data_IF_756475791985
#
_entry.id   IF_756475791985
#
_cell.length_a   1.000
_cell.length_b   1.000
_cell.length_c   1.000
_cell.angle_alpha   90.00
_cell.angle_beta   90.00
_cell.angle_gamma   90.00
#
_symmetry.space_group_name_H-M   'P 1'
#
loop_
_entity.id
_entity.type
_entity.pdbx_description
1 polymer ?
#
# COMPACT_ATOMS: atom_id res chain seq x y z
N UNK A 1 50.61 45.41 26.65
CA UNK A 1 51.11 44.67 24.99
C UNK A 1 50.90 43.37 25.04
N UNK A 2 50.19 42.90 25.26
CA UNK A 2 49.33 41.56 25.25
C UNK A 2 48.90 41.02 24.06
N UNK A 3 49.61 40.03 23.31
CA UNK A 3 49.51 39.46 22.39
C UNK A 3 48.60 38.37 21.86
N UNK A 4 47.11 38.92 21.03
CA UNK A 4 46.27 37.89 20.58
C UNK A 4 46.50 37.14 19.65
N UNK A 5 47.14 35.45 20.06
CA UNK A 5 47.10 34.89 19.41
C UNK A 5 46.12 34.33 18.69
N UNK A 6 45.77 34.48 17.74
CA UNK A 6 44.37 33.67 16.33
C UNK A 6 44.89 32.39 16.58
N UNK A 7 43.99 31.37 16.49
CA UNK A 7 44.07 29.73 16.45
C UNK A 7 43.64 29.57 14.67
N UNK A 8 45.10 29.11 14.39
CA UNK A 8 44.90 28.76 13.42
C UNK A 8 44.03 27.66 12.79
N UNK A 9 42.93 27.89 11.23
CA UNK A 9 42.19 26.69 10.99
C UNK A 9 42.93 26.11 10.12
N UNK A 10 42.91 24.56 11.30
CA UNK A 10 42.86 23.57 10.75
C UNK A 10 41.59 23.15 9.07
N UNK A 11 41.89 22.87 8.14
CA UNK A 11 41.59 22.53 7.09
C UNK A 11 41.51 20.98 6.98
N UNK A 12 40.35 20.32 7.53
CA UNK A 12 40.14 18.66 7.78
C UNK A 12 40.13 18.14 6.23
N UNK A 13 41.26 18.19 5.68
CA UNK A 13 41.44 17.18 4.43
C UNK A 13 40.59 15.97 4.22
N UNK A 14 39.59 16.22 3.62
CA UNK A 14 38.32 15.02 3.16
C UNK A 14 39.06 14.29 2.71
N UNK A 15 39.70 13.40 3.54
CA UNK A 15 40.05 11.74 3.11
C UNK A 15 38.96 11.12 2.24
N UNK A 16 39.64 10.86 0.94
CA UNK A 16 38.82 10.11 -0.41
C UNK A 16 38.84 8.87 0.29
N UNK A 17 37.36 8.37 0.41
CA UNK A 17 37.37 6.99 0.87
C UNK A 17 37.82 5.99 -0.45
N UNK A 18 38.56 5.36 0.14
CA UNK A 18 39.00 4.53 -1.10
C UNK A 18 37.96 3.26 -1.43
N UNK A 19 37.47 2.87 -2.70
CA UNK A 19 36.63 2.25 -2.72
C UNK A 19 36.68 0.75 -2.64
N UNK A 20 36.33 0.52 -1.60
CA UNK A 20 36.88 -1.39 -1.49
C UNK A 20 36.50 -2.03 -2.62
N UNK A 21 36.83 -3.58 -2.86
CA UNK A 21 36.30 -4.31 -3.95
C UNK A 21 35.10 -4.88 -3.41
N UNK A 22 34.60 -4.38 -1.79
CA UNK A 22 33.56 -5.03 -1.28
C UNK A 22 32.51 -4.16 -1.84
N UNK A 23 32.94 -2.47 -1.87
CA UNK A 23 32.25 -1.70 -2.05
C UNK A 23 31.44 -1.75 -3.68
N UNK A 24 32.89 -2.69 -4.57
CA UNK A 24 32.14 -2.23 -6.07
C UNK A 24 31.05 -3.61 -6.39
N UNK A 25 31.80 -4.76 -5.63
CA UNK A 25 30.43 -5.91 -5.93
C UNK A 25 29.07 -5.50 -5.14
N UNK A 26 28.96 -5.22 -4.24
CA UNK A 26 27.65 -4.51 -3.57
C UNK A 26 27.19 -3.76 -4.43
N UNK A 27 27.71 -2.86 -5.05
CA UNK A 27 26.94 -1.83 -6.00
C UNK A 27 26.72 -2.44 -7.16
N UNK A 28 27.69 -3.66 -7.96
CA UNK A 28 27.66 -4.27 -8.92
C UNK A 28 26.17 -5.45 -8.83
N UNK A 29 25.79 -5.92 -7.60
CA UNK A 29 24.80 -6.77 -7.09
C UNK A 29 23.94 -6.42 -7.21
N UNK A 30 23.49 -4.42 -7.09
CA UNK A 30 22.41 -3.55 -6.63
C UNK A 30 22.06 -3.25 -7.87
N UNK A 31 22.19 -3.32 -8.78
CA UNK A 31 22.91 -2.68 -9.85
C UNK A 31 21.94 -4.12 -10.97
N UNK A 32 22.52 -5.05 -11.01
CA UNK A 32 22.18 -6.24 -11.22
C UNK A 32 20.88 -6.17 -10.84
N UNK A 33 20.24 -6.62 -9.57
CA UNK A 33 19.02 -6.84 -8.82
C UNK A 33 17.71 -5.70 -9.21
N UNK A 34 18.42 -4.20 -9.69
CA UNK A 34 17.40 -3.29 -10.11
C UNK A 34 17.21 -2.92 -11.59
N UNK A 35 17.82 -4.02 -12.17
CA UNK A 35 17.43 -4.32 -13.51
C UNK A 35 16.72 -5.78 -13.54
N UNK A 36 16.96 -6.45 -12.83
CA UNK A 36 16.39 -7.51 -13.02
C UNK A 36 14.56 -7.26 -12.46
N UNK A 37 14.28 -6.36 -11.71
CA UNK A 37 13.23 -5.82 -10.82
C UNK A 37 12.52 -5.27 -11.39
N UNK A 38 13.25 -4.57 -12.74
CA UNK A 38 12.33 -3.20 -13.16
C UNK A 38 12.10 -4.15 -14.87
N UNK A 39 12.83 -5.27 -15.19
CA UNK A 39 12.44 -5.96 -16.37
C UNK A 39 11.10 -6.21 -16.32
N UNK A 40 10.05 -6.61 -15.52
CA UNK A 40 8.81 -7.15 -15.58
C UNK A 40 7.96 -4.92 -16.02
N UNK A 41 8.53 -3.96 -15.34
CA UNK A 41 7.60 -3.20 -15.97
C UNK A 41 8.35 -2.76 -17.36
N UNK A 42 9.41 -3.14 -17.51
CA UNK A 42 9.86 -2.50 -19.26
C UNK A 42 9.22 -3.39 -19.87
N UNK A 43 9.24 -4.76 -19.62
CA UNK A 43 7.78 -5.72 -20.58
C UNK A 43 6.51 -4.94 -20.52
N UNK A 44 6.27 -4.64 -19.70
CA UNK A 44 4.52 -4.14 -19.53
C UNK A 44 4.55 -3.04 -20.46
N UNK A 45 5.58 -1.80 -20.44
CA UNK A 45 5.85 -0.57 -21.37
C UNK A 45 6.00 -1.41 -22.69
N UNK A 46 7.02 -2.07 -23.17
CA UNK A 46 7.02 -2.35 -24.22
C UNK A 46 5.87 -3.39 -24.75
N UNK A 47 5.46 -4.04 -23.98
CA UNK A 47 3.66 -4.79 -24.66
C UNK A 47 2.91 -3.56 -24.72
N UNK A 48 2.90 -2.54 -24.04
CA UNK A 48 1.70 -1.43 -24.26
C UNK A 48 1.87 -0.67 -25.35
N UNK A 49 2.37 -0.58 -25.83
CA UNK A 49 3.02 0.21 -27.07
C UNK A 49 3.44 -0.75 -28.50
N UNK A 50 3.04 -1.93 -28.70
CA UNK A 50 2.90 -2.74 -29.53
C UNK A 50 1.44 -3.19 -30.30
N UNK A 51 1.47 -3.13 -31.53
CA UNK A 51 0.21 -3.65 -32.45
C UNK A 51 -0.56 -4.59 -31.93
N UNK A 52 -1.55 -4.37 -31.98
CA UNK A 52 -2.61 -5.46 -31.59
C UNK A 52 -2.35 -7.06 -32.27
N UNK A 53 -1.60 -7.20 -33.39
CA UNK A 53 -1.61 -8.01 -34.13
C UNK A 53 -0.05 -8.89 -33.36
N UNK A 54 1.03 -7.83 -33.41
CA UNK A 54 2.24 -8.24 -33.02
C UNK A 54 2.57 -8.39 -31.44
N UNK A 55 1.94 -8.51 -30.64
CA UNK A 55 2.38 -8.56 -29.42
C UNK A 55 2.80 -10.20 -29.25
N UNK A 56 2.30 -11.09 -30.18
CA UNK A 56 3.01 -12.42 -30.09
C UNK A 56 4.23 -13.03 -30.52
N UNK A 57 3.98 -11.89 -31.77
CA UNK A 57 5.20 -12.14 -32.84
C UNK A 57 6.64 -11.45 -32.62
N UNK A 58 6.22 -10.39 -32.45
CA UNK A 58 7.80 -9.89 -32.16
C UNK A 58 8.07 -10.16 -30.78
N UNK A 59 9.98 -9.73 -30.88
CA UNK A 59 10.68 -10.04 -29.58
C UNK A 59 10.08 -9.22 -28.54
N UNK A 60 9.83 -9.90 -27.46
CA UNK A 60 9.51 -9.56 -26.42
C UNK A 60 9.68 -8.31 -25.35
N UNK A 61 10.98 -8.08 -26.19
CA UNK A 61 12.09 -6.94 -25.10
C UNK A 61 12.11 -5.80 -26.39
N UNK A 62 11.84 -6.24 -27.90
CA UNK A 62 12.23 -5.03 -28.40
C UNK A 62 11.10 -4.36 -28.41
N UNK A 63 11.49 -2.57 -28.29
CA UNK A 63 10.35 -1.51 -28.90
C UNK A 63 9.84 -1.35 -29.90
N UNK A 64 8.91 -1.15 -30.38
CA UNK A 64 8.12 -1.14 -31.84
C UNK A 64 8.98 0.00 -32.29
N UNK A 65 9.13 -0.72 -34.00
CA UNK A 65 9.43 0.80 -34.65
C UNK A 65 8.39 1.95 -34.69
N UNK A 66 7.46 1.68 -34.82
CA UNK A 66 6.09 2.72 -34.20
C UNK A 66 5.26 2.64 -33.51
N UNK A 67 5.99 2.97 -31.97
CA UNK A 67 4.81 3.00 -30.39
C UNK A 67 3.71 3.46 -31.02
N UNK A 68 2.62 2.48 -30.37
CA UNK A 68 0.82 3.05 -30.72
C UNK A 68 0.75 3.49 -29.03
N UNK A 69 0.63 4.53 -29.07
CA UNK A 69 0.41 5.71 -27.51
C UNK A 69 -1.28 5.60 -27.73
N UNK A 70 -1.88 5.66 -29.03
CA UNK A 70 -3.41 5.13 -29.22
C UNK A 70 -4.01 3.93 -28.38
N UNK A 71 -3.15 2.87 -27.57
CA UNK A 71 -3.66 1.75 -27.27
C UNK A 71 -4.07 1.81 -25.45
N UNK A 72 -3.36 3.59 -25.10
CA UNK A 72 -3.55 3.78 -23.86
C UNK A 72 -5.28 4.55 -24.02
N UNK A 73 -5.34 4.99 -25.16
CA UNK A 73 -6.79 5.43 -25.09
C UNK A 73 -8.00 4.89 -25.84
N UNK A 74 -7.66 3.92 -26.13
CA UNK A 74 -8.45 2.30 -26.59
C UNK A 74 -8.93 1.31 -25.19
N UNK A 75 -7.85 1.40 -24.71
CA UNK A 75 -8.64 1.29 -23.00
C UNK A 75 -9.62 1.73 -22.81
N UNK A 76 -10.07 2.91 -22.85
CA UNK A 76 -10.98 3.48 -22.09
C UNK A 76 -12.28 3.92 -23.05
N UNK A 77 -12.08 3.40 -24.04
CA UNK A 77 -13.17 3.21 -25.12
C UNK A 77 -13.93 1.53 -24.82
N UNK A 78 -12.52 0.64 -24.84
CA UNK A 78 -13.31 -0.36 -24.31
C UNK A 78 -14.03 -1.10 -23.11
N UNK A 79 -13.89 -0.07 -22.35
CA UNK A 79 -13.64 -0.17 -20.47
C UNK A 79 -14.43 1.09 -20.12
N UNK A 80 -15.10 1.29 -19.46
CA UNK A 80 -15.33 2.32 -18.43
C UNK A 80 -14.22 2.54 -17.45
N UNK A 81 -12.83 2.77 -18.12
CA UNK A 81 -11.62 3.11 -17.43
C UNK A 81 -11.69 4.01 -15.87
N UNK A 82 -11.91 5.02 -15.77
CA UNK A 82 -12.29 6.25 -15.36
C UNK A 82 -13.31 6.18 -14.35
N UNK A 83 -14.12 5.58 -14.51
CA UNK A 83 -15.27 4.77 -13.77
C UNK A 83 -14.71 4.17 -12.80
N UNK A 84 -14.04 3.15 -13.15
CA UNK A 84 -13.41 2.12 -12.49
C UNK A 84 -12.02 2.22 -11.46
N UNK A 85 -11.16 3.62 -11.99
CA UNK A 85 -11.00 4.05 -11.23
C UNK A 85 -11.40 5.09 -9.93
N UNK A 86 -12.33 5.77 -10.19
CA UNK A 86 -12.94 6.15 -9.48
C UNK A 86 -13.64 5.25 -8.55
N UNK A 87 -14.38 4.41 -8.72
CA UNK A 87 -14.53 3.35 -8.01
C UNK A 87 -14.12 2.56 -6.56
N UNK A 88 -12.76 2.34 -7.54
CA UNK A 88 -11.26 1.73 -6.68
C UNK A 88 -10.68 3.01 -5.58
N UNK A 89 -10.85 3.89 -6.21
CA UNK A 89 -10.24 5.37 -5.13
C UNK A 89 -11.30 5.65 -4.25
N UNK A 90 -12.40 5.00 -4.18
CA UNK A 90 -13.25 5.68 -2.55
C UNK A 90 -13.76 4.47 -2.23
N UNK A 91 -13.23 3.11 -2.47
CA UNK A 91 -13.19 1.99 -1.79
C UNK A 91 -11.97 2.26 -0.71
N UNK A 92 -10.83 2.40 -1.43
CA UNK A 92 -9.78 2.58 -0.85
C UNK A 92 -9.40 3.81 -0.04
N UNK A 93 -10.17 4.68 0.09
CA UNK A 93 -10.06 6.14 0.96
C UNK A 93 -10.37 5.56 2.30
N UNK A 94 -12.01 5.04 1.76
CA UNK A 94 -12.84 4.76 2.88
C UNK A 94 -12.30 3.90 4.03
N UNK A 95 -11.92 2.93 3.28
CA UNK A 95 -11.72 1.36 3.73
C UNK A 95 -9.95 1.76 4.28
N UNK A 96 -9.19 2.43 4.01
CA UNK A 96 -8.41 3.24 4.65
C UNK A 96 -8.24 3.73 6.02
N UNK A 97 -8.99 4.98 5.80
CA UNK A 97 -9.76 5.75 6.80
C UNK A 97 -10.41 5.09 7.80
N UNK A 98 -11.49 4.03 7.45
CA UNK A 98 -12.02 3.15 8.55
C UNK A 98 -11.04 2.34 9.19
N UNK A 99 -9.86 1.72 8.58
CA UNK A 99 -8.98 0.90 8.82
C UNK A 99 -8.46 1.50 10.16
N UNK A 100 -7.54 2.78 9.50
CA UNK A 100 -6.58 3.64 10.45
C UNK A 100 -7.19 4.20 11.77
N UNK A 101 -8.49 4.57 11.35
CA UNK A 101 -9.57 5.09 12.46
C UNK A 101 -9.89 4.23 13.34
N UNK A 102 -10.55 2.90 13.26
CA UNK A 102 -10.50 1.58 14.09
C UNK A 102 -9.39 1.32 14.63
N UNK A 103 -8.52 0.90 14.07
CA UNK A 103 -6.96 0.02 14.54
C UNK A 103 -6.56 1.59 15.54
N UNK A 104 -6.04 2.46 15.27
CA UNK A 104 -5.69 3.48 16.46
C UNK A 104 -6.56 3.55 17.86
N UNK A 105 -7.92 3.62 17.98
CA UNK A 105 -8.64 3.39 18.71
C UNK A 105 -8.24 2.13 19.74
N UNK A 106 -8.51 1.37 18.54
CA UNK A 106 -8.30 -0.30 19.70
C UNK A 106 -6.81 -0.33 20.17
N UNK A 107 -5.91 0.27 19.76
CA UNK A 107 -4.65 0.09 19.75
C UNK A 107 -4.05 1.13 21.25
N UNK A 108 -4.65 2.26 21.03
CA UNK A 108 -4.78 3.32 22.11
C UNK A 108 -6.10 2.54 23.43
N UNK A 109 -7.16 2.02 23.16
CA UNK A 109 -7.83 1.48 24.15
C UNK A 109 -6.86 -0.08 25.07
N UNK A 110 -5.78 -0.86 24.15
CA UNK A 110 -4.58 -1.68 24.62
C UNK A 110 -3.58 -0.72 25.55
N UNK A 111 -3.38 0.41 25.50
CA UNK A 111 -2.12 1.22 26.00
C UNK A 111 -2.49 1.59 26.97
N UNK A 112 -3.81 2.81 26.93
CA UNK A 112 -4.39 3.63 27.71
C UNK A 112 -5.26 2.79 28.96
N UNK A 113 -5.58 2.01 28.92
CA UNK A 113 -6.48 1.11 29.64
C UNK A 113 -5.93 -0.34 30.33
N UNK A 114 -6.07 0.06 31.56
CA UNK A 114 -6.17 -1.39 32.57
C UNK A 114 -7.07 -2.10 33.04
N UNK A 115 -7.66 -3.22 32.21
CA UNK A 115 -8.79 -4.02 32.48
C UNK A 115 -8.37 -5.20 32.29
N UNK A 116 -9.64 -6.01 32.72
CA UNK A 116 -9.52 -7.52 32.93
C UNK A 116 -9.39 -8.42 31.60
N UNK A 117 -8.05 -9.20 31.73
CA UNK A 117 -8.43 -9.84 30.28
C UNK A 117 -7.65 -8.95 28.57
N UNK A 118 -7.27 -7.63 29.60
CA UNK A 118 -6.29 -7.53 28.37
C UNK A 118 -5.45 -7.87 27.49
N UNK A 119 -4.24 -8.75 28.66
CA UNK A 119 -3.64 -9.67 27.43
C UNK A 119 -4.18 -10.47 26.78
N UNK A 120 -4.97 -11.42 27.81
CA UNK A 120 -5.66 -12.53 26.46
C UNK A 120 -6.14 -12.36 25.56
N UNK A 121 -6.98 -10.92 25.73
CA UNK A 121 -7.34 -10.38 24.45
C UNK A 121 -6.95 -10.08 23.45
N UNK A 122 -5.46 -9.41 23.37
CA UNK A 122 -4.57 -9.14 22.89
C UNK A 122 -4.20 -10.22 22.28
N UNK A 123 -3.23 -10.95 22.78
CA UNK A 123 -3.08 -12.67 22.28
C UNK A 123 -3.94 -13.35 21.70
N UNK A 124 -5.06 -13.22 21.50
CA UNK A 124 -6.42 -13.80 20.97
C UNK A 124 -6.93 -12.97 19.38
N UNK A 125 -6.53 -11.75 19.41
CA UNK A 125 -6.50 -10.36 18.59
C UNK A 125 -5.03 -10.74 17.27
N UNK A 126 -3.91 -11.27 18.50
CA UNK A 126 -3.17 -11.66 17.46
C UNK A 126 -2.96 -12.83 16.73
N UNK A 127 -3.23 -13.96 17.45
CA UNK A 127 -3.71 -15.14 16.84
C UNK A 127 -4.70 -15.03 15.57
N UNK A 128 -5.48 -14.24 15.56
CA UNK A 128 -6.22 -13.97 14.30
C UNK A 128 -5.33 -14.09 12.78
N UNK A 129 -4.25 -13.30 13.25
CA UNK A 129 -3.26 -13.20 11.64
C UNK A 129 -2.71 -14.24 11.34
N UNK A 130 -3.05 -15.53 12.36
CA UNK A 130 -2.31 -16.72 11.71
C UNK A 130 -3.73 -17.39 10.92
N UNK A 131 -4.46 -16.78 10.86
CA UNK A 131 -5.77 -17.10 10.14
C UNK A 131 -5.80 -16.96 8.74
N UNK A 132 -5.55 -17.71 7.17
CA UNK A 132 -5.62 -17.40 6.07
C UNK A 132 -7.65 -16.81 5.96
N UNK A 133 -7.15 -15.37 5.10
CA UNK A 133 -8.36 -14.53 4.30
C UNK A 133 -9.27 -15.67 4.01
N UNK A 134 -8.85 -16.77 3.11
CA UNK A 134 -9.58 -16.95 2.39
C UNK A 134 -10.65 -18.28 2.97
N UNK A 135 -9.98 -18.94 4.71
CA UNK A 135 -11.03 -19.43 5.26
C UNK A 135 -12.39 -18.35 5.68
N UNK A 136 -12.47 -17.95 5.97
CA UNK A 136 -13.36 -16.51 6.31
C UNK A 136 -13.78 -16.11 4.96
N UNK A 137 -13.73 -16.63 3.81
CA UNK A 137 -14.47 -15.76 2.59
C UNK A 137 -15.90 -16.45 2.62
N UNK A 138 -16.30 -17.67 2.67
CA UNK A 138 -17.47 -18.02 2.42
C UNK A 138 -18.11 -17.65 3.35
N UNK A 139 -17.77 -17.61 4.79
CA UNK A 139 -18.87 -17.05 5.64
C UNK A 139 -19.14 -15.80 5.92
N UNK A 140 -18.34 -15.05 5.42
CA UNK A 140 -18.56 -13.57 5.35
C UNK A 140 -18.98 -13.23 3.74
N UNK A 141 -19.29 -13.99 3.26
CA UNK A 141 -20.06 -13.76 1.98
C UNK A 141 -21.44 -13.86 2.65
N UNK A 142 -22.04 -15.22 2.89
CA UNK A 142 -23.20 -15.68 3.31
C UNK A 142 -23.69 -14.20 4.33
N UNK A 143 -22.70 -13.51 4.98
CA UNK A 143 -23.10 -12.75 6.11
C UNK A 143 -23.74 -11.52 5.10
N UNK A 144 -22.71 -10.93 4.24
CA UNK A 144 -22.84 -9.71 3.61
C UNK A 144 -23.58 -9.51 2.62
N UNK A 145 -23.88 -10.74 1.78
CA UNK A 145 -24.92 -10.51 0.79
C UNK A 145 -26.10 -11.56 1.04
N UNK A 146 -25.73 -12.35 1.86
CA UNK A 146 -27.81 -13.19 2.07
C UNK A 146 -28.07 -12.71 3.35
N UNK A 147 -27.44 -12.15 4.39
CA UNK A 147 -28.24 -11.79 5.44
C UNK A 147 -28.62 -10.56 5.61
N UNK A 148 -27.15 -9.96 4.94
CA UNK A 148 -27.15 -8.29 5.38
C UNK A 148 -27.28 -7.48 3.42
N UNK A 149 -27.72 -8.27 2.45
CA UNK A 149 -28.02 -7.89 1.54
C UNK A 149 -26.73 -6.85 0.60
N UNK A 150 -25.91 -6.50 1.16
CA UNK A 150 -25.11 -5.87 0.48
C UNK A 150 -24.68 -6.36 -0.76
N UNK A 151 -24.93 -7.30 -1.22
CA UNK A 151 -24.78 -7.59 -2.75
C UNK A 151 -24.69 -6.74 -3.81
N UNK A 152 -23.47 -6.48 -4.83
CA UNK A 152 -23.30 -5.51 -5.51
C UNK A 152 -23.58 -3.71 -5.27
N UNK A 153 -23.16 -4.04 -3.85
CA UNK A 153 -22.36 -2.40 -3.25
C UNK A 153 -20.93 -2.54 -2.70
N UNK A 154 -20.60 -1.45 -2.52
CA UNK A 154 -19.13 -1.03 -2.20
C UNK A 154 -19.32 -1.15 -0.18
N UNK A 155 -20.16 -1.98 0.46
CA UNK A 155 -20.49 -1.98 2.07
C UNK A 155 -19.82 -3.19 2.24
N UNK A 156 -19.92 -4.36 1.41
CA UNK A 156 -18.33 -5.01 2.08
C UNK A 156 -17.18 -5.12 1.97
N UNK A 157 -16.71 -3.65 1.02
CA UNK A 157 -15.28 -3.88 0.79
C UNK A 157 -15.29 -2.42 1.71
N UNK A 158 -15.95 -1.81 2.11
CA UNK A 158 -15.47 -0.72 3.40
C UNK A 158 -16.17 -1.18 4.75
N UNK A 159 -17.23 -1.28 5.12
CA UNK A 159 -17.92 -1.17 6.45
C UNK A 159 -17.23 -2.25 7.12
N UNK A 160 -16.30 -3.24 6.80
CA UNK A 160 -16.09 -3.96 8.04
C UNK A 160 -14.06 -3.57 8.35
N UNK A 161 -13.89 -2.44 7.53
CA UNK A 161 -12.41 -1.93 8.02
C UNK A 161 -12.61 -0.93 9.53
N UNK A 162 -14.11 -0.38 9.64
CA UNK A 162 -14.43 0.43 10.76
C UNK A 162 -14.31 -0.33 11.55
N UNK A 163 -14.43 -1.61 12.00
CA UNK A 163 -14.71 -2.73 13.01
C UNK A 163 -13.44 -3.09 13.27
N UNK A 164 -12.87 -2.59 13.91
CA UNK A 164 -11.29 -2.99 13.94
C UNK A 164 -9.90 -3.03 13.62
N UNK A 165 -9.85 -2.92 11.66
CA UNK A 165 -8.91 -2.29 11.19
C UNK A 165 -7.64 -3.24 10.99
N UNK A 166 -7.63 -4.35 11.12
CA UNK A 166 -6.83 -5.45 11.23
C UNK A 166 -5.71 -5.63 12.62
N UNK A 167 -5.88 -6.68 12.60
CA UNK A 167 -4.91 -6.86 14.07
C UNK A 167 -3.69 -6.47 13.90
N UNK A 168 -2.68 -6.65 12.92
CA UNK A 168 -1.62 -5.99 12.57
C UNK A 168 -1.52 -4.71 12.58
N UNK A 169 -2.38 -3.69 11.77
CA UNK A 169 -2.65 -2.65 12.40
C UNK A 169 -2.35 -2.08 13.88
N UNK A 170 -3.55 -3.07 14.54
CA UNK A 170 -3.96 -2.49 16.24
C UNK A 170 -2.76 -3.02 16.44
N UNK A 171 -1.82 -3.80 16.60
CA UNK A 171 -0.57 -4.26 16.71
C UNK A 171 0.65 -3.16 16.55
N UNK A 172 0.73 -2.49 15.40
CA UNK A 172 1.36 -1.59 15.47
C UNK A 172 1.28 -0.41 15.77
N UNK A 173 -0.07 0.10 16.08
CA UNK A 173 -0.21 1.34 17.09
C UNK A 173 -0.31 1.19 18.04
N UNK A 174 -0.85 -0.19 18.92
CA UNK A 174 -0.45 -0.49 20.15
C UNK A 174 1.32 -0.24 20.17
N UNK A 175 1.68 -0.75 19.89
CA UNK A 175 3.78 -0.78 20.30
C UNK A 175 3.92 0.40 19.78
N UNK A 176 4.11 1.46 19.15
CA UNK A 176 4.01 2.92 18.85
C UNK A 176 3.28 3.46 20.15
N UNK A 177 2.46 3.58 20.57
CA UNK A 177 1.75 4.11 21.63
C UNK A 177 2.47 3.75 23.04
N UNK A 178 2.89 2.34 23.02
CA UNK A 178 3.63 1.96 24.25
C UNK A 178 5.48 2.72 24.45
N UNK A 179 5.50 2.96 23.29
CA UNK A 179 6.89 3.76 23.03
C UNK A 179 6.64 5.28 23.64
N UNK A 180 5.70 6.03 23.12
CA UNK A 180 5.69 7.26 23.87
C UNK A 180 5.74 7.42 25.81
N UNK A 181 6.90 7.95 25.55
CA UNK A 181 7.22 9.07 27.24
C UNK A 181 5.28 8.66 28.33
N UNK A 182 5.77 8.08 29.24
CA UNK A 182 4.03 8.34 30.15
C UNK A 182 4.23 9.73 31.21
N UNK A 183 5.61 10.44 31.09
CA UNK A 183 5.58 11.81 31.31
C UNK A 183 4.32 12.45 30.75
N UNK A 184 4.45 12.38 29.72
CA UNK A 184 3.79 13.20 28.57
C UNK A 184 2.04 13.34 28.84
N UNK A 185 1.61 11.92 29.29
CA UNK A 185 0.44 11.57 29.49
C UNK A 185 -0.16 11.93 31.01
N UNK A 186 1.26 11.63 31.83
CA UNK A 186 0.45 12.75 33.58
C UNK A 186 0.30 14.06 33.50
N UNK A 187 1.74 14.88 32.63
CA UNK A 187 1.85 16.27 32.14
C UNK A 187 0.30 16.44 31.66
N UNK A 188 -0.44 15.90 30.96
CA UNK A 188 -1.66 16.20 30.24
C UNK A 188 -3.03 16.10 31.34
N UNK A 189 -2.82 14.71 32.16
CA UNK A 189 -3.28 15.14 33.52
C UNK A 189 -3.70 15.94 34.19
N UNK A 190 -2.55 16.71 34.76
CA UNK A 190 -2.54 17.07 35.57
C UNK A 190 -2.80 18.88 34.98
N UNK A 191 -2.74 19.10 33.59
CA UNK A 191 -3.73 19.89 32.67
C UNK A 191 -4.65 20.00 32.71
N UNK A 192 -5.78 18.90 33.10
CA UNK A 192 -7.27 18.40 33.40
C UNK A 192 -7.73 17.87 31.94
N UNK A 193 -6.29 17.50 30.81
CA UNK A 193 -6.72 16.91 29.71
C UNK A 193 -7.46 15.61 29.92
N UNK A 194 -8.51 15.09 29.31
CA UNK A 194 -9.25 14.27 29.28
C UNK A 194 -8.53 13.52 28.42
N UNK A 195 -9.10 11.47 28.87
CA UNK A 195 -8.53 10.77 27.93
C UNK A 195 -8.83 10.70 26.53
N UNK A 196 -10.09 11.13 26.11
CA UNK A 196 -10.38 11.31 24.38
C UNK A 196 -9.88 12.49 23.73
N UNK A 197 -9.33 13.27 24.32
CA UNK A 197 -9.17 14.44 24.36
C UNK A 197 -7.33 14.10 24.25
N UNK A 198 -5.98 14.15 25.09
CA UNK A 198 -5.07 13.58 25.44
C UNK A 198 -4.81 12.44 23.74
N UNK A 199 -5.56 11.61 23.59
CA UNK A 199 -5.65 10.73 21.98
C UNK A 199 -5.58 11.62 20.99
N UNK A 200 -6.55 12.49 20.69
CA UNK A 200 -6.84 13.20 19.86
C UNK A 200 -5.78 14.58 19.23
N UNK A 201 -5.42 15.26 20.00
CA UNK A 201 -4.49 16.44 20.32
C UNK A 201 -2.86 16.50 20.53
N UNK A 202 -2.91 15.10 21.72
CA UNK A 202 -1.19 14.96 21.62
C UNK A 202 -0.77 13.52 21.29
N UNK A 203 -1.49 12.17 21.04
CA UNK A 203 -1.27 10.89 20.76
C UNK A 203 -1.03 10.84 19.26
N UNK A 204 -2.24 11.19 18.93
CA UNK A 204 -2.38 11.25 17.17
C UNK A 204 -1.39 11.61 16.67
N UNK A 205 -1.16 13.06 16.88
CA UNK A 205 -0.08 13.80 16.07
C UNK A 205 1.47 13.38 16.14
N UNK A 206 1.30 13.18 17.36
CA UNK A 206 3.06 12.04 17.75
C UNK A 206 3.05 10.73 16.49
N UNK A 207 1.95 10.59 16.52
CA UNK A 207 1.62 8.91 15.56
C UNK A 207 2.04 9.40 14.06
N UNK A 208 1.94 10.22 14.09
CA UNK A 208 2.23 10.28 12.42
C UNK A 208 2.84 9.62 11.13
N UNK A 209 4.06 9.17 11.97
CA UNK A 209 5.12 8.31 11.14
C UNK A 209 4.25 7.16 11.08
N UNK A 210 3.80 6.29 12.30
CA UNK A 210 2.96 5.03 11.96
C UNK A 210 1.60 5.46 11.22
N UNK A 211 0.73 6.72 11.29
CA UNK A 211 -0.24 6.48 10.44
C UNK A 211 0.21 6.64 8.91
N UNK A 212 1.03 6.97 8.83
CA UNK A 212 1.03 7.34 7.19
C UNK A 212 1.96 6.38 6.38
N UNK A 213 2.42 5.34 7.63
CA UNK A 213 2.99 4.03 7.15
C UNK A 213 2.17 2.92 7.03
N UNK A 214 1.01 2.87 8.03
CA UNK A 214 0.02 2.51 7.45
C UNK A 214 -1.31 2.24 6.93
N UNK A 215 -1.34 3.60 6.19
CA UNK A 215 -2.05 4.60 5.10
C UNK A 215 -1.39 4.13 4.04
N UNK A 216 0.12 3.76 3.69
CA UNK A 216 0.29 3.46 2.57
C UNK A 216 0.24 2.02 2.17
N UNK A 217 -0.09 1.36 3.69
CA UNK A 217 0.17 -0.50 3.50
C UNK A 217 -1.53 -0.54 3.08
N UNK A 218 -2.13 -0.28 3.69
CA UNK A 218 -3.94 -0.10 3.25
C UNK A 218 -3.95 0.40 2.22
N UNK A 219 -3.51 1.59 1.72
CA UNK A 219 -3.88 1.96 0.27
C UNK A 219 -3.07 0.69 -0.34
N UNK A 220 -2.41 -0.01 -0.65
CA UNK A 220 -1.15 -1.08 -1.38
C UNK A 220 -2.60 -2.22 -1.63
N UNK A 221 -2.97 -2.40 0.18
CA UNK A 221 -4.02 -3.74 0.33
C UNK A 221 -5.22 -3.55 -0.75
N UNK A 222 -5.79 -2.60 -0.30
CA UNK A 222 -6.93 -2.16 -0.81
C UNK A 222 -6.69 -1.95 -2.52
N UNK A 223 -5.83 -1.21 -3.19
CA UNK A 223 -5.86 -0.66 -4.21
C UNK A 223 -5.67 -1.82 -5.58
N UNK A 224 -4.82 -2.87 -4.86
CA UNK A 224 -4.75 -3.85 -5.66
C UNK A 224 -5.65 -5.50 -5.36
N UNK A 225 -6.72 -4.75 -4.42
CA UNK A 225 -7.88 -5.90 -4.19
C UNK A 225 -8.37 -6.35 -5.60
N UNK A 226 -8.28 -7.80 -5.51
CA UNK A 226 -8.98 -8.19 -6.72
C UNK A 226 -10.04 -9.01 -6.38
N UNK A 227 -9.88 -9.80 -5.20
CA UNK A 227 -10.99 -11.35 -4.77
C UNK A 227 -12.42 -10.61 -4.31
N UNK A 228 -12.00 -9.26 -3.06
CA UNK A 228 -12.92 -8.78 -2.58
C UNK A 228 -14.24 -7.99 -3.41
N UNK A 229 -13.98 -7.35 -4.92
CA UNK A 229 -14.56 -6.69 -5.61
C UNK A 229 -14.97 -7.85 -6.41
N UNK A 230 -14.31 -8.79 -6.94
CA UNK A 230 -14.76 -10.13 -7.82
C UNK A 230 -16.11 -10.96 -7.33
N UNK A 231 -15.96 -10.87 -6.00
CA UNK A 231 -17.08 -11.55 -5.35
C UNK A 231 -18.37 -10.57 -4.87
N UNK A 232 -18.22 -9.38 -4.64
CA UNK A 232 -19.35 -8.74 -4.21
C UNK A 232 -19.58 -7.87 -5.06
N UNK A 233 -18.85 -7.76 -5.96
CA UNK A 233 -19.18 -6.42 -7.53
C UNK A 233 -19.73 -7.44 -8.73
N UNK A 234 -20.97 -7.66 -9.03
CA UNK A 234 -21.32 -8.36 -10.43
C UNK A 234 -21.90 -7.56 -11.64
N UNK A 235 -22.05 -5.92 -11.15
CA UNK A 235 -22.32 -5.04 -12.20
C UNK A 235 -21.10 -4.23 -12.65
N UNK A 236 -21.33 -4.82 -14.15
CA UNK A 236 -19.89 -3.40 -14.63
C UNK A 236 -19.95 -2.45 -14.35
N UNK A 237 -20.83 -1.47 -14.03
CA UNK A 237 -20.56 0.02 -13.38
C UNK A 237 -19.88 0.18 -12.02
N UNK A 238 -20.04 -1.07 -11.36
CA UNK A 238 -19.57 -0.99 -9.73
C UNK A 238 -18.20 -1.26 -10.06
N UNK A 239 -17.36 -2.47 -10.78
CA UNK A 239 -16.41 -2.81 -10.82
C UNK A 239 -15.22 -1.54 -11.09
N UNK A 240 -14.42 -2.27 -9.68
CA UNK A 240 -13.05 -1.66 -9.86
C UNK A 240 -12.36 -1.90 -10.78
N UNK A 241 -10.61 -1.33 -10.81
CA UNK A 241 -9.52 -1.27 -11.61
C UNK A 241 -9.37 -2.80 -11.95
N UNK A 242 -8.78 -3.56 -10.90
CA UNK A 242 -8.54 -4.91 -11.36
C UNK A 242 -9.51 -5.84 -11.94
N UNK A 243 -10.89 -5.87 -11.31
CA UNK A 243 -12.29 -6.58 -11.59
C UNK A 243 -12.07 -6.18 -13.59
N UNK A 244 -12.40 -4.93 -13.49
CA UNK A 244 -12.20 -3.90 -15.14
C UNK A 244 -11.49 -4.40 -15.96
N UNK A 245 -10.37 -4.35 -15.82
CA UNK A 245 -8.81 -5.05 -16.03
C UNK A 245 -9.19 -6.69 -16.81
N UNK A 246 -9.50 -7.35 -15.91
CA UNK A 246 -10.31 -8.79 -15.68
C UNK A 246 -11.51 -8.85 -16.81
N UNK A 247 -11.98 -8.25 -16.65
CA UNK A 247 -13.06 -8.24 -17.84
C UNK A 247 -12.93 -7.81 -19.19
N UNK A 248 -11.57 -7.02 -18.89
CA UNK A 248 -11.35 -6.46 -20.45
C UNK A 248 -10.79 -8.06 -21.02
N UNK A 249 -9.71 -8.65 -20.24
CA UNK A 249 -9.37 -10.15 -20.83
C UNK A 249 -10.58 -10.93 -21.32
N UNK A 250 -11.74 -10.87 -20.62
CA UNK A 250 -12.36 -11.90 -20.91
C UNK A 250 -13.74 -11.57 -22.04
N UNK A 251 -13.66 -10.20 -22.36
CA UNK A 251 -14.73 -9.65 -23.46
C UNK A 251 -14.12 -9.45 -24.67
N UNK A 252 -12.67 -9.72 -24.82
CA UNK A 252 -12.34 -9.66 -26.33
C UNK A 252 -11.79 -11.19 -26.22
N UNK A 253 -12.85 -11.93 -26.13
CA UNK A 253 -12.35 -13.38 -26.50
C UNK A 253 -11.18 -14.18 -25.83
N UNK A 254 -10.71 -13.69 -24.38
CA UNK A 254 -9.72 -14.54 -23.60
C UNK A 254 -9.90 -15.66 -22.88
N UNK A 255 -9.95 -17.16 -23.86
CA UNK A 255 -9.53 -18.30 -23.16
C UNK A 255 -8.20 -18.11 -23.16
N UNK A 256 -7.82 -18.80 -21.97
CA UNK A 256 -6.06 -18.87 -21.22
C UNK A 256 -5.62 -19.74 -22.29
N UNK A 257 -4.90 -19.18 -23.21
CA UNK A 257 -4.11 -18.92 -24.29
C UNK A 257 -2.38 -18.68 -23.22
N UNK A 258 -1.26 -19.17 -23.29
CA UNK A 258 -0.08 -19.71 -23.62
C UNK A 258 0.96 -18.38 -24.48
N UNK A 259 -0.17 -18.77 -25.41
CA UNK A 259 0.45 -17.95 -26.79
C UNK A 259 -0.67 -16.42 -26.57
N UNK A 260 0.74 -15.34 -26.88
CA UNK A 260 0.36 -13.79 -26.70
C UNK A 260 -1.16 -13.51 -27.30
N UNK A 261 -1.99 -12.97 -26.95
CA UNK A 261 -3.15 -12.72 -27.76
C UNK A 261 -3.20 -11.65 -28.64
N UNK A 262 -4.02 -10.85 -29.40
CA UNK A 262 -4.25 -9.78 -30.04
C UNK A 262 -4.63 -8.49 -28.71
N UNK A 263 -4.87 -8.80 -27.93
CA UNK A 263 -5.38 -7.77 -26.86
C UNK A 263 -4.89 -7.68 -26.12
N UNK A 264 -3.32 -8.55 -25.30
CA UNK A 264 -2.04 -8.40 -24.13
C UNK A 264 -1.73 -6.51 -24.57
N UNK A 265 -1.39 -5.61 -25.49
CA UNK A 265 -1.03 -5.12 -25.97
C UNK A 265 -2.10 -3.49 -24.57
N UNK A 266 -3.43 -4.26 -24.86
CA UNK A 266 -4.68 -3.29 -24.26
C UNK A 266 -4.63 -3.74 -22.64
N UNK A 267 -4.31 -4.86 -22.39
CA UNK A 267 -4.08 -6.10 -20.68
C UNK A 267 -2.70 -4.56 -20.62
N UNK A 268 -1.90 -4.76 -21.04
CA UNK A 268 -0.25 -3.79 -20.38
C UNK A 268 -1.02 -2.49 -20.46
N UNK A 269 -1.49 -1.84 -21.63
CA UNK A 269 -1.50 -0.40 -21.26
C UNK A 269 -2.55 -0.30 -20.02
N UNK A 270 -3.55 -0.51 -19.91
CA UNK A 270 -4.66 -0.44 -18.94
C UNK A 270 -3.94 -0.88 -17.45
N UNK A 271 -2.82 -2.03 -17.66
CA UNK A 271 -2.43 -2.35 -15.90
C UNK A 271 -1.53 -1.12 -16.17
N UNK A 272 -1.02 -0.37 -16.72
CA UNK A 272 0.67 0.37 -16.28
C UNK A 272 -0.30 2.07 -15.91
N UNK A 273 -1.55 2.00 -16.88
CA UNK A 273 -2.30 3.29 -15.77
C UNK A 273 -3.07 2.78 -14.59
N UNK A 274 -3.41 1.94 -14.31
CA UNK A 274 -4.28 1.86 -13.23
C UNK A 274 -2.89 1.26 -11.96
N UNK A 275 -1.90 0.95 -12.54
CA UNK A 275 -0.41 0.73 -11.11
C UNK A 275 -0.17 2.68 -11.07
N UNK A 276 -0.56 3.76 -12.10
CA UNK A 276 0.10 5.30 -11.58
C UNK A 276 -0.04 5.30 -10.33
N UNK A 277 -1.23 5.71 -9.95
CA UNK A 277 -2.02 6.10 -8.53
C UNK A 277 -1.02 5.23 -7.56
N UNK A 278 -0.67 4.09 -7.67
CA UNK A 278 0.23 3.13 -6.42
C UNK A 278 1.79 3.38 -6.78
N UNK A 279 2.02 4.09 -7.68
CA UNK A 279 4.07 4.67 -8.16
C UNK A 279 3.53 6.21 -7.31
N UNK A 280 2.76 6.95 -7.71
CA UNK A 280 3.01 8.21 -7.34
C UNK A 280 2.90 8.25 -5.84
N UNK A 281 1.96 7.34 -5.11
CA UNK A 281 1.92 7.48 -3.82
C UNK A 281 3.15 6.83 -2.87
N UNK A 282 3.56 5.78 -3.81
CA UNK A 282 5.13 5.49 -3.13
C UNK A 282 5.97 6.22 -3.08
N UNK A 283 6.19 7.18 -4.51
CA UNK A 283 7.32 7.86 -4.36
C UNK A 283 6.87 9.71 -3.69
N UNK A 284 6.15 9.77 -3.67
CA UNK A 284 5.41 10.95 -2.68
C UNK A 284 5.73 10.70 -0.96
N UNK A 285 5.75 9.20 -0.60
CA UNK A 285 5.51 8.72 1.03
C UNK A 285 6.86 8.16 1.07
N UNK A 286 7.16 7.62 0.42
CA UNK A 286 8.67 6.86 0.60
C UNK A 286 9.81 7.42 1.47
N UNK A 287 9.67 8.59 1.76
CA UNK A 287 10.75 8.94 2.91
C UNK A 287 10.20 8.88 4.60
N UNK A 288 8.93 8.54 4.25
CA UNK A 288 8.20 8.26 5.88
C UNK A 288 8.45 6.54 6.10
N UNK A 289 8.03 5.64 5.12
CA UNK A 289 8.80 4.45 4.98
C UNK A 289 9.75 4.24 5.54
N UNK A 290 10.74 4.78 4.98
CA UNK A 290 12.48 4.27 5.17
C UNK A 290 12.70 5.09 7.19
N UNK A 291 12.32 6.08 7.14
CA UNK A 291 12.35 6.64 8.75
C UNK A 291 11.33 5.94 9.63
N UNK A 292 10.19 4.90 8.99
CA UNK A 292 9.13 4.26 10.42
C UNK A 292 10.17 2.68 10.61
N UNK A 293 10.93 2.19 9.41
CA UNK A 293 11.42 1.11 9.33
C UNK A 293 12.57 1.24 10.33
N UNK A 294 13.78 1.79 10.23
CA UNK A 294 14.46 2.19 10.97
C UNK A 294 14.53 2.66 11.97
N UNK A 295 12.99 2.98 13.25
CA UNK A 295 13.27 3.19 14.33
C UNK A 295 12.94 1.90 15.11
N UNK A 296 12.37 1.22 14.18
CA UNK A 296 11.87 -0.37 15.11
C UNK A 296 13.43 -1.38 14.99
N UNK A 297 14.59 -0.73 14.01
CA UNK A 297 15.65 -1.77 14.27
C UNK A 297 16.44 -1.33 14.82
N UNK A 298 16.67 -0.49 15.83
CA UNK A 298 17.65 0.21 16.52
C UNK A 298 17.54 -0.02 17.75
N UNK A 299 17.61 -0.52 18.53
CA UNK A 299 17.69 -1.80 20.39
C UNK A 299 17.93 -2.66 20.01
N UNK A 300 19.80 -2.86 19.62
CA UNK A 300 20.40 -3.66 19.96
C UNK A 300 21.59 -3.35 20.59
#
# INVERSE_FOLDING_TARGET
MTAITHPSRTTAKTRGKRISGFDIMATALTVFLAILFFFPLYWAIVGALKRPNRTATDPPIALSPQPQWQNFVEVSQVIPFFRYVWNTTVITILGTVGGLISASLVGYGFTAFRFRGRNTLFIILLATMVLPGEVTLIPTYILFVNILGWGNSILPLVVPHYFGGGAFSIFLFRQFFASIPKDLNDAAKIDGCGPFRYYLTILLPLSMPVIITLAILWFQFLWNDLIGPLIYLTERDNYTITTGLLSLRSSLGGSFSLRGKATDHLLMAGSLMGMLPSIVIFFALQRYFIKGVVMTGIKG
#
